data_IF_974114397417
#
_entry.id   IF_974114397417
#
_cell.length_a   1.000
_cell.length_b   1.000
_cell.length_c   1.000
_cell.angle_alpha   90.00
_cell.angle_beta   90.00
_cell.angle_gamma   90.00
#
_symmetry.space_group_name_H-M   'P 1'
#
loop_
_entity.id
_entity.type
_entity.pdbx_description
1 polymer ?
#
# COMPACT_ATOMS: atom_id res chain seq x y z
N UNK A 1 -5.76 -11.19 1.74
CA UNK A 1 -4.58 -11.52 0.99
C UNK A 1 -3.39 -12.76 1.74
N UNK A 2 -3.29 -12.09 2.80
CA UNK A 2 -2.13 -13.18 3.49
C UNK A 2 -3.00 -14.33 4.06
N UNK A 3 -4.05 -13.96 4.74
CA UNK A 3 -4.53 -15.57 5.55
C UNK A 3 -5.52 -16.66 3.98
N UNK A 4 -5.57 -16.16 3.24
CA UNK A 4 -5.74 -16.59 1.81
C UNK A 4 -4.48 -17.74 1.40
N UNK A 5 -3.60 -16.89 0.72
CA UNK A 5 -2.21 -17.50 0.80
C UNK A 5 -1.57 -18.67 1.97
N UNK A 6 -1.68 -18.49 3.29
CA UNK A 6 -2.03 -19.44 4.25
C UNK A 6 -2.80 -20.34 3.93
N UNK A 7 -3.99 -20.44 4.04
CA UNK A 7 -5.20 -21.83 3.64
C UNK A 7 -4.39 -22.15 2.57
N UNK A 8 -4.42 -21.52 1.35
CA UNK A 8 -4.06 -22.13 -0.09
C UNK A 8 -3.14 -23.35 0.10
N UNK A 9 -1.86 -22.89 1.30
CA UNK A 9 -0.65 -23.53 1.44
C UNK A 9 -0.98 -25.19 2.60
N UNK A 10 -2.00 -24.66 3.07
CA UNK A 10 -2.34 -26.16 4.00
C UNK A 10 -3.36 -26.56 3.00
N UNK A 11 -3.56 -26.04 1.80
CA UNK A 11 -4.56 -27.19 0.89
C UNK A 11 -6.19 -26.52 1.55
N UNK A 12 -6.82 -25.54 1.88
CA UNK A 12 -7.91 -25.29 2.73
C UNK A 12 -8.42 -24.13 1.89
N UNK A 13 -9.48 -23.87 2.06
CA UNK A 13 -10.24 -22.83 2.02
C UNK A 13 -11.26 -22.10 2.62
N UNK A 14 -11.10 -20.77 2.63
CA UNK A 14 -12.11 -19.69 3.24
C UNK A 14 -13.15 -19.31 2.84
N UNK A 15 -14.60 -19.94 2.35
CA UNK A 15 -15.69 -19.16 1.93
C UNK A 15 -16.57 -18.04 2.82
N UNK A 16 -16.42 -16.63 2.56
CA UNK A 16 -16.48 -15.82 3.46
C UNK A 16 -17.57 -14.91 2.94
N UNK A 17 -18.36 -15.10 3.02
CA UNK A 17 -20.17 -14.21 2.65
C UNK A 17 -19.86 -12.65 3.34
N UNK A 18 -20.62 -12.13 2.44
CA UNK A 18 -20.49 -10.53 2.71
C UNK A 18 -22.16 -10.31 2.91
N UNK A 19 -22.40 -9.91 4.19
CA UNK A 19 -23.77 -9.29 4.68
C UNK A 19 -23.77 -7.93 4.78
N UNK A 20 -24.97 -7.72 4.74
CA UNK A 20 -25.51 -6.02 5.31
C UNK A 20 -24.77 -5.32 6.19
N UNK A 21 -24.19 -4.50 6.47
CA UNK A 21 -23.33 -3.80 7.36
C UNK A 21 -24.15 -4.06 8.56
N UNK A 22 -25.18 -3.23 8.65
CA UNK A 22 -26.18 -3.70 10.19
C UNK A 22 -26.52 -5.11 10.37
N UNK A 23 -26.50 -6.13 9.72
CA UNK A 23 -26.86 -7.45 9.69
C UNK A 23 -24.93 -8.28 10.21
N UNK A 24 -23.89 -7.41 9.97
CA UNK A 24 -22.62 -7.69 10.41
C UNK A 24 -21.99 -6.78 11.93
N UNK A 25 -22.77 -7.15 12.86
CA UNK A 25 -22.59 -6.43 14.06
C UNK A 25 -21.77 -6.45 14.69
N UNK A 26 -21.54 -8.27 14.78
CA UNK A 26 -19.87 -8.77 15.09
C UNK A 26 -18.54 -8.70 14.67
N UNK A 27 -18.86 -8.08 13.17
CA UNK A 27 -17.23 -7.63 12.78
C UNK A 27 -17.26 -6.01 13.28
N UNK A 28 -18.25 -5.49 13.38
CA UNK A 28 -18.21 -3.78 14.32
C UNK A 28 -17.58 -3.52 15.55
N UNK A 29 -18.20 -4.67 16.06
CA UNK A 29 -17.91 -4.83 17.99
C UNK A 29 -16.40 -5.25 17.94
N UNK A 30 -16.11 -6.71 16.65
CA UNK A 30 -14.79 -6.97 16.90
C UNK A 30 -13.70 -5.53 16.64
N UNK A 31 -14.19 -4.62 15.59
CA UNK A 31 -12.94 -3.67 15.03
C UNK A 31 -13.31 -2.72 16.81
N UNK A 32 -13.93 -2.85 17.30
CA UNK A 32 -14.04 -1.47 18.55
C UNK A 32 -13.68 -2.29 19.75
N UNK A 33 -13.17 -3.68 19.64
CA UNK A 33 -12.72 -3.86 20.36
C UNK A 33 -13.55 -4.79 21.38
N UNK A 34 -14.78 -4.86 21.13
CA UNK A 34 -15.76 -5.45 21.98
C UNK A 34 -15.97 -7.09 21.79
N UNK A 35 -15.72 -8.22 22.72
CA UNK A 35 -15.47 -9.32 23.08
C UNK A 35 -16.29 -10.34 23.39
N UNK A 36 -17.60 -9.40 23.99
CA UNK A 36 -18.47 -10.25 24.93
C UNK A 36 -19.39 -10.89 23.82
N UNK A 37 -19.31 -10.94 22.57
CA UNK A 37 -20.54 -11.49 21.69
C UNK A 37 -19.64 -13.42 21.77
N UNK A 38 -18.06 -13.53 21.75
CA UNK A 38 -17.65 -14.23 21.71
C UNK A 38 -17.54 -15.57 23.14
N UNK A 39 -16.94 -16.56 22.64
CA UNK A 39 -16.73 -17.24 23.93
C UNK A 39 -15.03 -16.93 24.15
N UNK A 40 -14.76 -16.76 25.25
CA UNK A 40 -13.34 -16.41 25.81
C UNK A 40 -12.38 -17.68 25.40
N UNK A 41 -12.83 -19.20 25.50
CA UNK A 41 -12.35 -20.28 25.70
C UNK A 41 -11.62 -20.36 24.06
N UNK A 42 -12.38 -20.05 23.21
CA UNK A 42 -12.24 -20.09 21.35
C UNK A 42 -10.88 -19.14 20.97
N UNK A 43 -10.43 -18.09 21.57
CA UNK A 43 -9.49 -16.99 21.51
C UNK A 43 -8.41 -17.37 21.48
N UNK A 44 -8.07 -17.76 19.90
CA UNK A 44 -6.81 -17.84 19.58
C UNK A 44 -6.18 -16.07 19.73
N UNK A 45 -4.61 -16.38 20.08
CA UNK A 45 -3.57 -15.40 20.10
C UNK A 45 -2.54 -15.24 19.25
N UNK A 46 -2.89 -14.74 18.80
CA UNK A 46 -1.75 -14.17 17.50
C UNK A 46 -0.43 -13.60 17.59
N UNK A 47 0.84 -14.32 17.85
CA UNK A 47 1.82 -13.56 18.20
C UNK A 47 2.19 -12.85 16.48
N UNK A 48 2.04 -11.79 16.12
CA UNK A 48 2.58 -11.15 14.97
C UNK A 48 4.19 -10.92 14.70
N UNK A 49 5.28 -11.06 15.80
CA UNK A 49 6.58 -10.83 15.51
C UNK A 49 6.96 -12.37 15.01
N UNK A 50 6.28 -13.95 15.09
CA UNK A 50 6.73 -14.90 15.50
C UNK A 50 5.85 -15.42 13.90
N UNK A 51 4.69 -15.07 13.31
CA UNK A 51 4.51 -15.00 12.47
C UNK A 51 4.87 -15.80 11.20
N UNK A 52 4.91 -16.79 10.40
CA UNK A 52 5.34 -17.28 9.22
C UNK A 52 4.72 -16.35 8.17
N UNK A 53 4.93 -15.37 7.97
CA UNK A 53 4.32 -14.32 6.85
C UNK A 53 4.86 -14.91 5.30
N UNK A 54 4.06 -15.41 4.53
CA UNK A 54 3.93 -15.94 3.55
C UNK A 54 4.02 -14.81 2.20
N UNK A 55 3.16 -13.94 2.13
CA UNK A 55 3.10 -12.49 1.23
C UNK A 55 3.58 -11.70 1.65
N UNK A 56 3.78 -11.05 3.05
CA UNK A 56 3.72 -9.82 3.45
C UNK A 56 5.55 -9.54 3.31
N UNK A 57 6.05 -10.47 3.44
CA UNK A 57 7.47 -10.77 3.44
C UNK A 57 8.04 -10.18 1.94
N UNK A 58 7.72 -10.97 1.08
CA UNK A 58 8.00 -10.36 -0.30
C UNK A 58 7.35 -9.16 -0.78
N UNK A 59 6.27 -8.34 -0.44
CA UNK A 59 5.92 -7.15 -0.72
C UNK A 59 6.44 -6.22 -0.43
N UNK A 60 6.87 -6.41 1.13
CA UNK A 60 8.00 -5.33 1.41
C UNK A 60 9.43 -5.53 0.69
N UNK A 61 9.84 -6.25 0.86
CA UNK A 61 11.26 -6.38 -0.16
C UNK A 61 10.96 -5.98 -1.35
N UNK A 62 9.23 -6.15 -2.14
CA UNK A 62 9.01 -5.53 -3.78
C UNK A 62 9.20 -3.62 -3.33
N UNK A 63 8.38 -3.91 -2.57
CA UNK A 63 8.24 -2.73 -2.20
C UNK A 63 9.51 -1.55 -1.65
N UNK A 64 10.45 -2.14 -0.59
CA UNK A 64 11.86 -1.75 -0.89
C UNK A 64 12.44 -1.05 -1.66
N UNK A 65 12.52 -1.96 -2.76
CA UNK A 65 13.10 -2.15 -3.74
C UNK A 65 12.56 -0.57 -4.99
N UNK A 66 11.43 -0.72 -4.96
CA UNK A 66 10.71 0.45 -5.81
C UNK A 66 10.98 1.84 -4.47
N UNK A 67 11.07 1.88 -3.25
CA UNK A 67 11.15 3.13 -3.20
C UNK A 67 12.39 3.71 -3.00
N UNK A 68 13.47 2.55 -3.30
CA UNK A 68 14.45 3.11 -3.86
C UNK A 68 14.95 3.63 -4.78
N UNK A 69 14.43 3.08 -5.69
CA UNK A 69 14.45 3.69 -7.61
C UNK A 69 13.64 4.82 -7.43
N UNK A 70 12.74 5.05 -6.55
CA UNK A 70 12.02 6.04 -6.90
C UNK A 70 12.59 7.45 -5.96
N UNK A 71 13.84 7.03 -4.95
CA UNK A 71 14.44 7.85 -4.39
C UNK A 71 15.48 8.39 -5.38
N UNK A 72 16.27 7.32 -6.16
CA UNK A 72 17.73 7.74 -6.46
C UNK A 72 16.50 8.45 -7.91
N UNK A 73 15.94 8.31 -8.54
CA UNK A 73 15.09 8.97 -9.65
C UNK A 73 14.73 10.66 -9.27
N UNK A 74 14.66 10.67 -8.05
CA UNK A 74 14.29 12.18 -7.59
C UNK A 74 15.55 12.87 -7.31
N UNK A 75 16.71 11.79 -6.63
CA UNK A 75 18.20 12.37 -6.82
C UNK A 75 18.84 13.14 -8.40
N UNK A 76 18.66 12.22 -9.09
CA UNK A 76 18.99 12.27 -10.08
C UNK A 76 18.42 13.41 -11.06
N UNK A 77 17.13 13.48 -10.73
CA UNK A 77 16.06 14.69 -11.14
C UNK A 77 16.25 16.21 -10.82
N UNK A 78 16.50 15.77 -9.62
CA UNK A 78 17.56 16.97 -9.00
C UNK A 78 18.70 17.46 -9.16
N UNK A 79 19.75 16.52 -9.44
CA UNK A 79 20.85 16.90 -10.04
C UNK A 79 20.97 17.89 -11.37
N UNK A 80 20.07 16.98 -12.42
CA UNK A 80 20.01 17.55 -13.71
C UNK A 80 19.17 18.91 -13.38
N UNK A 81 18.64 18.79 -12.69
CA UNK A 81 18.03 20.19 -12.28
C UNK A 81 19.00 21.31 -12.16
N UNK A 82 19.61 21.19 -11.01
CA UNK A 82 21.16 22.12 -10.89
C UNK A 82 22.29 22.07 -12.29
N UNK A 83 22.61 20.74 -12.96
CA UNK A 83 23.22 21.34 -13.86
C UNK A 83 22.96 22.12 -14.93
N UNK A 84 21.50 22.07 -14.81
CA UNK A 84 20.36 23.25 -16.24
C UNK A 84 21.10 24.77 -15.69
N UNK A 85 20.77 24.54 -14.44
CA UNK A 85 20.84 25.94 -13.78
C UNK A 85 22.08 26.50 -13.60
N UNK A 86 23.36 25.57 -14.05
CA UNK A 86 24.74 25.62 -13.54
C UNK A 86 25.36 25.93 -15.19
N UNK A 87 24.73 25.58 -16.04
CA UNK A 87 25.57 25.80 -17.52
C UNK A 87 25.60 27.12 -18.02
N UNK A 88 26.06 27.92 -19.17
CA UNK A 88 26.02 29.30 -19.52
C UNK A 88 24.26 29.85 -19.95
N UNK A 89 23.93 30.51 -18.96
CA UNK A 89 23.11 31.00 -19.09
C UNK A 89 22.31 31.36 -20.66
N UNK A 90 21.76 30.46 -20.94
CA UNK A 90 21.32 30.46 -23.18
C UNK A 90 19.76 31.15 -22.52
N UNK A 91 19.64 32.85 -22.69
CA UNK A 91 18.26 33.14 -22.80
C UNK A 91 17.70 32.24 -24.47
N UNK A 92 16.79 31.24 -23.92
CA UNK A 92 16.25 30.66 -25.25
C UNK A 92 14.92 31.26 -24.86
N UNK A 93 14.45 32.42 -26.13
CA UNK A 93 13.00 33.27 -26.50
C UNK A 93 12.33 32.66 -26.34
N UNK A 94 11.83 32.01 -25.23
CA UNK A 94 10.65 31.37 -25.51
C UNK A 94 9.42 32.07 -26.40
N UNK A 95 8.83 31.52 -27.06
CA UNK A 95 7.14 31.75 -27.81
C UNK A 95 6.41 31.82 -26.64
N UNK A 96 5.62 32.98 -26.38
CA UNK A 96 4.45 32.87 -25.65
C UNK A 96 3.50 31.78 -26.00
N UNK A 97 3.34 30.81 -25.88
CA UNK A 97 1.89 29.83 -26.57
C UNK A 97 1.20 30.45 -25.65
N UNK A 98 0.05 31.43 -26.27
CA UNK A 98 -1.06 31.53 -25.75
C UNK A 98 -1.66 31.05 -26.23
N UNK A 99 -3.03 30.19 -24.85
CA UNK A 99 -3.59 29.35 -24.92
C UNK A 99 -3.87 27.91 -25.25
N UNK A 100 -3.89 27.22 -24.49
CA UNK A 100 -4.95 26.16 -24.04
C UNK A 100 -5.54 25.75 -23.03
N UNK A 101 -7.05 26.06 -22.97
CA UNK A 101 -8.19 25.96 -22.46
C UNK A 101 -8.54 24.68 -22.35
N UNK A 102 -8.46 23.30 -21.83
CA UNK A 102 -8.70 22.07 -22.22
C UNK A 102 -10.42 22.22 -22.15
N UNK A 103 -11.07 22.67 -21.25
CA UNK A 103 -12.80 22.64 -21.35
C UNK A 103 -13.60 23.52 -21.97
N UNK A 104 -13.17 24.32 -23.03
CA UNK A 104 -14.22 24.78 -24.02
C UNK A 104 -14.37 24.19 -25.57
#
# INVERSE_FOLDING_TARGET
MEIAAMLRQAGEGLDQQWVPRLQNIEADQLTNGDFRGFDPALRVRVNIATQPWVVLNSMLKQGRALYSVIREGRIESSKRKLEKFAGPFVRSQKKSFRERDPWQ
#
